data_IF_128779501847
#
_entry.id   IF_128779501847
#
_cell.length_a   1.000
_cell.length_b   1.000
_cell.length_c   1.000
_cell.angle_alpha   90.00
_cell.angle_beta   90.00
_cell.angle_gamma   90.00
#
_symmetry.space_group_name_H-M   'P 1'
#
loop_
_entity.id
_entity.type
_entity.pdbx_description
1 polymer ?
#
# COMPACT_ATOMS: atom_id res chain seq x y z
N UNK A 1 -11.68 -49.50 21.31
CA UNK A 1 -11.10 -49.20 20.04
C UNK A 1 -11.28 -47.66 19.57
N UNK A 2 -12.34 -47.16 20.12
CA UNK A 2 -11.82 -45.45 20.26
C UNK A 2 -11.03 -44.18 20.07
N UNK A 3 -9.86 -44.90 21.33
CA UNK A 3 -8.57 -44.62 21.98
C UNK A 3 -7.67 -44.77 20.62
N UNK A 4 -7.26 -45.82 19.68
CA UNK A 4 -6.37 -45.66 18.67
C UNK A 4 -6.63 -44.36 17.31
N UNK A 5 -7.82 -44.33 17.66
CA UNK A 5 -8.38 -43.28 16.49
C UNK A 5 -7.77 -41.51 16.65
N UNK A 6 -7.57 -41.80 18.22
CA UNK A 6 -7.79 -40.08 18.96
C UNK A 6 -6.30 -40.05 18.80
N UNK A 7 -5.42 -40.52 18.56
CA UNK A 7 -4.27 -40.69 19.03
C UNK A 7 -3.40 -40.59 17.12
N UNK A 8 -4.01 -41.48 16.53
CA UNK A 8 -3.62 -41.35 15.33
C UNK A 8 -4.11 -40.09 14.36
N UNK A 9 -5.41 -39.63 14.55
CA UNK A 9 -6.10 -38.33 14.81
C UNK A 9 -5.26 -37.08 15.36
N UNK A 10 -4.53 -37.26 16.59
CA UNK A 10 -3.59 -35.76 17.30
C UNK A 10 -2.58 -35.87 16.09
N UNK A 11 -2.00 -36.87 15.82
CA UNK A 11 -0.68 -37.03 15.29
C UNK A 11 -0.64 -36.24 13.86
N UNK A 12 -1.96 -36.70 13.10
CA UNK A 12 -2.15 -36.05 11.47
C UNK A 12 -2.63 -34.71 11.92
N UNK A 13 -3.33 -34.24 12.81
CA UNK A 13 -3.64 -32.87 13.18
C UNK A 13 -2.11 -32.03 13.51
N UNK A 14 -1.18 -32.65 13.94
CA UNK A 14 0.26 -32.38 14.29
C UNK A 14 1.08 -32.07 13.37
N UNK A 15 0.33 -32.71 12.19
CA UNK A 15 1.41 -32.97 10.92
C UNK A 15 0.68 -31.78 10.16
N UNK A 16 -0.19 -31.79 9.79
CA UNK A 16 -1.23 -30.20 9.20
C UNK A 16 -0.72 -28.96 9.96
N UNK A 17 -0.64 -28.78 10.90
CA UNK A 17 -0.24 -27.73 11.71
C UNK A 17 1.13 -27.49 11.15
N UNK A 18 1.87 -28.11 11.19
CA UNK A 18 2.73 -27.84 10.68
C UNK A 18 3.35 -27.64 9.67
N UNK A 19 3.19 -28.14 9.16
CA UNK A 19 2.77 -27.91 7.27
C UNK A 19 2.27 -26.75 7.01
N UNK A 20 0.95 -26.16 7.46
CA UNK A 20 0.61 -24.75 7.53
C UNK A 20 1.21 -23.85 7.67
N UNK A 21 2.39 -23.95 9.10
CA UNK A 21 3.52 -23.03 9.60
C UNK A 21 4.58 -22.89 8.72
N UNK A 22 5.00 -24.08 8.24
CA UNK A 22 5.90 -24.04 7.41
C UNK A 22 5.93 -23.38 5.98
N UNK A 23 4.50 -23.71 5.39
CA UNK A 23 4.25 -23.38 4.19
C UNK A 23 3.72 -21.57 4.18
N UNK A 24 3.16 -20.80 5.54
CA UNK A 24 3.02 -19.71 5.83
C UNK A 24 4.58 -18.92 6.13
N UNK A 25 5.54 -19.68 6.43
CA UNK A 25 6.85 -18.84 6.32
C UNK A 25 7.64 -18.77 5.31
N UNK A 26 7.44 -19.88 4.67
CA UNK A 26 7.91 -19.97 3.34
C UNK A 26 7.71 -18.74 2.61
N UNK A 27 6.43 -18.53 2.57
CA UNK A 27 5.77 -17.50 1.90
C UNK A 27 5.88 -16.57 2.17
N UNK A 28 5.79 -15.70 3.57
CA UNK A 28 6.52 -14.44 4.32
C UNK A 28 7.29 -14.43 4.05
N UNK A 29 8.59 -15.16 4.25
CA UNK A 29 10.10 -15.19 3.85
C UNK A 29 10.02 -15.31 2.01
N UNK A 30 9.78 -15.46 1.19
CA UNK A 30 10.07 -15.33 0.07
C UNK A 30 9.24 -13.76 -0.32
N UNK A 31 8.17 -13.03 0.43
CA UNK A 31 7.82 -11.68 0.43
C UNK A 31 8.79 -10.69 0.41
N UNK A 32 9.46 -11.09 1.98
CA UNK A 32 9.87 -10.11 2.26
C UNK A 32 11.43 -9.64 1.81
N UNK A 33 11.75 -11.31 1.46
CA UNK A 33 12.95 -11.28 0.22
C UNK A 33 13.45 -10.57 -1.24
N UNK A 34 11.80 -10.42 -1.69
CA UNK A 34 11.28 -9.76 -2.80
C UNK A 34 11.41 -8.46 -2.79
N UNK A 35 10.73 -7.89 -1.56
CA UNK A 35 10.73 -6.38 -1.30
C UNK A 35 12.36 -6.02 -0.92
N UNK A 36 13.20 -6.41 -0.44
CA UNK A 36 14.03 -6.13 0.77
C UNK A 36 15.02 -5.83 -0.44
N UNK A 37 15.15 -7.34 -1.97
CA UNK A 37 16.05 -7.18 -2.86
C UNK A 37 16.39 -6.21 -3.96
N UNK A 38 14.71 -6.16 -4.60
CA UNK A 38 14.38 -5.10 -5.51
C UNK A 38 14.00 -3.86 -4.99
N UNK A 39 13.32 -3.65 -4.24
CA UNK A 39 12.68 -2.22 -3.91
C UNK A 39 13.12 -1.96 -2.13
N UNK A 40 13.71 -1.51 -1.57
CA UNK A 40 13.68 -1.49 -0.24
C UNK A 40 12.46 0.01 0.10
N UNK A 41 12.53 0.75 -1.04
CA UNK A 41 11.13 1.90 -0.88
C UNK A 41 9.55 1.27 -0.74
N UNK A 42 9.80 0.49 -1.10
CA UNK A 42 7.63 -0.57 -1.18
C UNK A 42 7.93 -0.98 0.28
N UNK A 43 8.54 -0.93 1.38
CA UNK A 43 8.78 -1.23 2.43
C UNK A 43 7.22 -0.53 3.43
N UNK A 44 6.54 -0.99 4.17
CA UNK A 44 5.53 -0.29 4.69
C UNK A 44 4.56 0.57 4.34
N UNK A 45 3.66 1.17 4.71
CA UNK A 45 2.16 1.17 3.91
C UNK A 45 1.99 2.10 3.31
N UNK A 46 3.17 3.32 3.46
CA UNK A 46 3.19 4.53 2.38
C UNK A 46 2.14 5.83 2.30
N UNK A 47 1.14 5.41 3.20
CA UNK A 47 0.31 6.75 3.21
C UNK A 47 1.13 7.82 4.01
N UNK A 48 2.51 8.00 4.78
CA UNK A 48 2.62 9.08 5.62
C UNK A 48 3.55 9.87 4.48
N UNK A 49 4.27 8.98 3.51
CA UNK A 49 5.06 9.47 2.22
C UNK A 49 4.23 10.05 1.49
N UNK A 50 3.16 9.52 1.01
CA UNK A 50 2.21 10.24 -0.16
C UNK A 50 1.79 11.77 0.74
N UNK A 51 1.17 11.43 2.10
CA UNK A 51 0.75 13.00 2.41
C UNK A 51 2.20 13.74 2.49
N UNK A 52 3.54 13.62 3.03
CA UNK A 52 4.90 14.36 2.51
C UNK A 52 4.73 14.96 0.99
N UNK A 53 4.38 14.34 -0.08
CA UNK A 53 4.31 14.20 -1.30
C UNK A 53 3.34 14.90 -1.79
N UNK A 54 2.41 15.18 -0.92
CA UNK A 54 1.22 16.24 -0.99
C UNK A 54 1.30 17.52 -0.30
N UNK A 55 1.87 17.37 0.47
CA UNK A 55 2.52 18.64 1.19
C UNK A 55 3.49 19.35 0.76
N UNK A 56 4.09 18.87 -0.73
CA UNK A 56 4.87 19.62 -1.84
C UNK A 56 6.41 18.98 -1.57
N UNK A 57 6.84 17.74 -1.05
CA UNK A 57 7.60 17.30 -0.70
C UNK A 57 8.34 16.26 -1.79
N UNK A 58 8.29 16.51 -2.69
CA UNK A 58 8.94 15.41 -4.18
C UNK A 58 9.80 13.88 -3.37
N UNK A 59 9.80 13.30 -3.25
CA UNK A 59 10.83 12.10 -2.86
C UNK A 59 10.44 11.11 -4.31
N UNK A 60 11.62 11.75 -5.00
CA UNK A 60 11.97 10.67 -6.33
C UNK A 60 12.59 9.18 -5.87
N UNK A 61 11.92 8.54 -6.78
CA UNK A 61 11.75 7.42 -6.77
C UNK A 61 10.74 6.41 -5.93
N UNK A 62 10.24 7.21 -5.38
CA UNK A 62 8.99 6.62 -4.09
C UNK A 62 7.72 6.19 -5.16
N UNK A 63 7.30 7.03 -6.04
CA UNK A 63 6.04 6.73 -7.14
C UNK A 63 6.59 5.70 -8.50
N UNK A 64 7.67 5.22 -8.15
CA UNK A 64 7.87 4.22 -9.29
C UNK A 64 7.29 3.13 -10.02
N UNK A 65 6.99 2.44 -11.13
CA UNK A 65 6.73 1.79 -11.79
C UNK A 65 7.46 0.20 -11.15
N UNK A 66 8.39 0.35 -10.28
CA UNK A 66 9.23 -0.68 -9.95
C UNK A 66 8.75 -1.03 -8.96
N UNK A 67 8.32 0.01 -7.57
CA UNK A 67 8.29 -0.21 -6.49
C UNK A 67 6.77 -0.61 -7.05
N UNK A 68 5.65 -0.19 -7.36
CA UNK A 68 4.26 -0.35 -7.95
C UNK A 68 4.21 -2.00 -8.05
N UNK A 69 4.98 -2.53 -9.21
CA UNK A 69 5.29 -3.87 -9.21
C UNK A 69 5.56 -4.98 -8.02
N UNK A 70 6.64 -4.56 -7.69
CA UNK A 70 6.84 -5.43 -5.95
C UNK A 70 5.80 -5.21 -5.08
N UNK A 71 5.44 -4.04 -4.75
CA UNK A 71 4.57 -3.99 -3.96
C UNK A 71 3.35 -4.85 -3.86
N UNK A 72 2.51 -4.58 -5.37
CA UNK A 72 1.12 -5.38 -5.43
C UNK A 72 2.14 -7.30 -5.41
N UNK A 73 2.82 -7.81 -5.71
CA UNK A 73 3.19 -9.09 -5.78
C UNK A 73 3.81 -9.55 -4.20
N UNK A 74 4.31 -8.38 -3.29
CA UNK A 74 4.46 -8.93 -2.35
C UNK A 74 3.25 -8.75 -1.44
N UNK A 75 2.10 -7.46 -1.83
CA UNK A 75 0.52 -7.87 -0.95
C UNK A 75 0.13 -9.35 -0.74
N UNK A 76 0.48 -9.61 -2.15
CA UNK A 76 -0.24 -11.44 -2.54
C UNK A 76 0.13 -12.16 -2.23
N UNK A 77 1.75 -12.11 -1.61
CA UNK A 77 2.44 -13.36 -0.98
C UNK A 77 2.21 -13.13 0.76
N UNK A 78 2.57 -11.81 1.01
CA UNK A 78 1.98 -11.23 2.71
C UNK A 78 0.22 -12.04 2.82
N UNK A 79 -0.84 -11.99 1.36
CA UNK A 79 -1.69 -12.08 2.05
C UNK A 79 -1.92 -14.08 1.77
N UNK A 80 -1.08 -14.26 0.88
CA UNK A 80 -1.04 -16.09 0.86
C UNK A 80 -0.61 -16.66 2.25
N UNK A 81 0.48 -15.62 2.72
CA UNK A 81 0.91 -16.85 3.73
C UNK A 81 0.42 -16.13 5.21
N UNK A 82 -1.21 -15.72 5.42
CA UNK A 82 -1.97 -15.63 6.12
C UNK A 82 -1.45 -14.68 7.09
N UNK A 83 -1.04 -14.31 7.07
CA UNK A 83 -0.38 -13.10 7.91
C UNK A 83 -1.88 -11.88 8.02
N UNK A 84 -2.14 -11.66 9.40
CA UNK A 84 -2.80 -10.18 9.67
C UNK A 84 -2.39 -8.76 9.23
N UNK A 85 -2.20 -8.20 8.13
CA UNK A 85 -1.69 -7.16 7.68
C UNK A 85 -2.97 -6.85 7.13
N UNK A 86 -2.51 -4.95 7.79
CA UNK A 86 -3.88 -4.08 6.69
C UNK A 86 -3.43 -3.53 4.95
N UNK A 87 -4.21 -4.13 4.49
CA UNK A 87 -3.88 -3.93 2.62
C UNK A 87 -4.33 -2.57 2.54
N UNK A 88 -5.08 -1.87 3.23
CA UNK A 88 -5.62 -0.64 3.78
C UNK A 88 -4.06 0.62 2.86
N UNK A 89 -3.82 0.51 3.75
CA UNK A 89 -2.53 1.58 3.27
C UNK A 89 -1.57 1.21 2.04
N UNK A 90 -1.14 0.04 2.02
CA UNK A 90 -1.07 0.33 0.42
C UNK A 90 -1.22 0.05 -0.57
N UNK A 91 -2.87 0.00 -0.70
CA UNK A 91 -3.26 0.14 -1.95
C UNK A 91 -3.74 1.58 -2.17
N UNK A 92 -3.69 2.66 -1.35
CA UNK A 92 -3.55 4.22 -1.34
C UNK A 92 -2.15 4.35 -2.31
N UNK A 93 -1.17 3.51 -1.37
CA UNK A 93 0.33 3.89 -2.54
C UNK A 93 0.37 3.12 -3.83
N UNK A 94 -0.74 2.04 -4.40
CA UNK A 94 -0.63 1.95 -5.37
C UNK A 94 -1.10 2.39 -6.19
N UNK A 95 -2.34 3.53 -5.77
CA UNK A 95 -3.47 4.11 -6.26
C UNK A 95 -2.73 5.29 -6.68
N UNK A 96 -1.86 5.57 -6.07
CA UNK A 96 -0.94 6.88 -6.38
C UNK A 96 0.11 6.28 -7.27
N UNK A 97 0.99 5.31 -7.38
CA UNK A 97 1.53 5.11 -8.54
C UNK A 97 0.70 4.98 -10.31
N UNK A 98 -0.33 4.67 -10.29
CA UNK A 98 -0.58 4.22 -10.90
C UNK A 98 -0.96 5.90 -11.58
N UNK A 99 -1.63 6.95 -10.90
CA UNK A 99 -2.06 7.98 -10.63
C UNK A 99 -0.46 8.68 -11.46
N UNK A 100 0.49 8.47 -10.87
CA UNK A 100 2.12 8.64 -11.80
C UNK A 100 2.01 8.27 -12.90
N UNK A 101 2.00 7.64 -12.89
CA UNK A 101 2.42 6.85 -14.21
C UNK A 101 1.48 7.13 -15.33
N UNK A 102 0.27 7.64 -14.95
CA UNK A 102 -1.17 8.13 -15.73
C UNK A 102 -0.41 9.74 -16.37
N UNK A 103 0.30 10.71 -15.12
CA UNK A 103 0.85 12.30 -15.49
C UNK A 103 1.58 12.10 -16.27
N UNK A 104 2.74 10.71 -16.06
CA UNK A 104 3.26 10.66 -17.27
C UNK A 104 2.99 9.83 -18.99
N UNK A 105 1.99 9.74 -18.96
CA UNK A 105 1.31 9.24 -20.32
C UNK A 105 0.92 10.91 -21.05
N UNK A 106 0.45 11.37 -20.07
CA UNK A 106 0.35 12.89 -20.76
C UNK A 106 1.13 14.38 -20.26
N UNK A 107 1.80 14.58 -21.49
CA UNK A 107 2.59 15.61 -21.14
C UNK A 107 2.49 16.61 -20.66
N UNK A 108 0.90 17.17 -21.08
CA UNK A 108 0.32 18.50 -20.65
C UNK A 108 0.23 18.31 -19.46
N UNK A 109 0.01 17.26 -18.59
CA UNK A 109 -0.15 17.29 -16.85
C UNK A 109 1.17 16.55 -16.30
N UNK A 110 2.00 15.96 -17.11
CA UNK A 110 3.27 16.06 -16.46
C UNK A 110 4.02 16.91 -16.19
N UNK A 111 4.21 18.12 -16.80
CA UNK A 111 4.96 19.46 -16.68
C UNK A 111 5.34 20.05 -15.93
N UNK A 112 3.22 20.19 -15.00
CA UNK A 112 2.95 20.89 -14.02
C UNK A 112 3.06 20.04 -12.61
N UNK A 113 3.68 20.83 -11.36
CA UNK A 113 3.85 20.16 -10.39
C UNK A 113 2.64 20.25 -9.46
N UNK A 114 1.87 21.33 -9.97
CA UNK A 114 0.44 21.44 -9.27
C UNK A 114 -0.53 20.70 -10.01
N UNK A 115 -0.41 20.31 -10.98
CA UNK A 115 -1.93 19.48 -11.16
C UNK A 115 -1.41 18.01 -11.44
N UNK A 116 -0.30 17.63 -11.31
CA UNK A 116 0.17 16.32 -10.99
C UNK A 116 0.19 15.85 -9.13
N UNK A 117 0.29 16.77 -8.44
CA UNK A 117 -0.31 16.94 -6.82
C UNK A 117 -2.16 16.60 -6.79
N UNK A 118 -2.66 17.70 -7.54
CA UNK A 118 -3.78 16.99 -8.00
C UNK A 118 -4.83 15.61 -8.36
N UNK A 119 -3.57 15.30 -9.46
CA UNK A 119 -3.69 13.94 -9.88
C UNK A 119 -3.86 12.96 -8.89
N UNK A 120 -2.11 13.19 -8.08
CA UNK A 120 -2.15 12.35 -6.92
C UNK A 120 -3.72 12.49 -6.11
N UNK A 121 -3.90 13.37 -5.16
CA UNK A 121 -4.72 13.70 -4.28
C UNK A 121 -5.59 13.08 -4.89
N UNK A 122 -6.16 13.04 -6.02
CA UNK A 122 -7.23 12.47 -6.25
C UNK A 122 -7.18 10.61 -6.78
N UNK A 123 -5.97 10.17 -7.15
CA UNK A 123 -5.89 8.61 -7.08
C UNK A 123 -5.72 8.15 -5.67
N UNK A 124 -4.98 9.02 -4.32
CA UNK A 124 -5.40 8.71 -3.12
C UNK A 124 -6.60 8.75 -2.70
N UNK A 125 -7.42 9.40 -2.94
CA UNK A 125 -8.95 9.62 -2.73
C UNK A 125 -9.82 7.98 -3.24
N UNK A 126 -9.32 7.60 -4.18
CA UNK A 126 -10.03 6.64 -5.28
C UNK A 126 -9.02 4.88 -4.32
N UNK A 127 -8.06 5.15 -4.08
CA UNK A 127 -7.33 4.56 -3.44
C UNK A 127 -7.94 3.99 -2.21
N UNK A 128 -7.99 5.09 -1.48
CA UNK A 128 -9.15 4.96 -0.07
C UNK A 128 -10.61 4.26 -0.44
N UNK A 129 -11.51 4.70 -1.40
CA UNK A 129 -12.58 3.87 -1.97
C UNK A 129 -12.15 2.44 -2.04
N UNK A 130 -11.28 2.44 -2.98
CA UNK A 130 -11.52 0.69 -3.28
C UNK A 130 -11.47 0.20 -1.94
N UNK A 131 -9.98 0.35 -1.44
CA UNK A 131 -9.63 0.04 -0.24
C UNK A 131 -11.01 -0.46 0.70
N UNK A 132 -12.11 0.78 1.20
CA UNK A 132 -12.72 0.76 2.31
C UNK A 132 -13.69 0.37 1.62
N UNK A 133 -14.04 0.33 0.42
CA UNK A 133 -15.33 -0.05 -0.12
C UNK A 133 -16.31 1.13 -0.03
N UNK A 134 -15.95 2.37 0.70
CA UNK A 134 -16.79 3.77 0.92
C UNK A 134 -15.97 4.57 -0.22
N UNK A 135 -16.76 5.60 -0.78
CA UNK A 135 -16.57 6.64 -2.03
C UNK A 135 -16.64 8.05 -1.26
N UNK A 136 -17.47 8.27 -0.39
CA UNK A 136 -17.64 9.55 0.42
C UNK A 136 -16.46 9.32 1.09
N UNK A 137 -15.99 8.07 2.09
CA UNK A 137 -14.63 8.06 3.03
C UNK A 137 -13.82 8.56 2.00
N UNK A 138 -13.60 8.51 1.00
CA UNK A 138 -12.34 8.51 0.25
C UNK A 138 -11.89 10.20 -0.03
N UNK A 139 -13.27 10.35 -0.24
CA UNK A 139 -13.40 11.98 -1.12
C UNK A 139 -13.02 12.69 0.39
N UNK A 140 -14.02 12.23 1.75
CA UNK A 140 -13.37 12.96 3.22
C UNK A 140 -11.82 13.07 2.82
N UNK A 141 -11.37 11.86 2.75
CA UNK A 141 -10.38 11.38 3.49
C UNK A 141 -9.43 12.43 2.62
N UNK A 142 -9.23 12.99 1.22
CA UNK A 142 -8.82 14.01 0.46
C UNK A 142 -8.70 15.37 0.61
N UNK A 143 -9.97 15.71 1.46
CA UNK A 143 -10.12 16.84 1.89
C UNK A 143 -9.65 17.13 2.90
N UNK A 144 -9.17 16.24 4.26
CA UNK A 144 -9.21 16.51 5.10
C UNK A 144 -7.45 16.70 5.07
N UNK A 145 -6.66 15.69 3.70
CA UNK A 145 -4.89 16.07 3.87
C UNK A 145 -4.90 17.50 2.80
N UNK A 146 -5.51 17.67 2.13
CA UNK A 146 -5.68 18.81 1.39
C UNK A 146 -5.58 20.15 2.14
N UNK A 147 -6.62 20.11 3.25
CA UNK A 147 -6.56 21.08 4.19
C UNK A 147 -5.66 21.25 4.98
N UNK A 148 -5.27 19.97 5.58
CA UNK A 148 -3.84 19.80 6.11
C UNK A 148 -2.71 20.43 5.68
N UNK A 149 -2.17 20.29 4.51
CA UNK A 149 -1.30 20.32 3.76
C UNK A 149 -1.14 21.99 3.56
N UNK A 150 -2.57 22.62 2.99
CA UNK A 150 -2.91 24.14 2.94
C UNK A 150 -2.18 24.75 4.04
N UNK A 151 -3.00 24.30 5.43
CA UNK A 151 -2.83 25.25 6.72
C UNK A 151 -0.92 25.18 7.13
N UNK A 152 -0.14 24.19 6.53
CA UNK A 152 1.06 24.38 6.87
C UNK A 152 2.23 25.29 6.00
N UNK A 153 1.50 25.88 5.28
CA UNK A 153 1.64 27.05 4.49
C UNK A 153 1.42 28.21 5.63
N UNK A 154 1.84 28.91 6.63
CA UNK A 154 1.81 30.06 7.32
C UNK A 154 1.54 31.15 6.05
N UNK A 155 -0.24 30.94 6.45
CA UNK A 155 -0.77 32.35 5.88
C UNK A 155 -0.01 33.62 6.50
N UNK A 156 1.09 33.84 5.72
CA UNK A 156 1.23 35.26 5.70
C UNK A 156 0.40 35.71 5.20
N UNK A 157 -0.55 36.75 5.69
CA UNK A 157 -1.26 37.80 5.03
C UNK A 157 -2.58 37.46 5.01
N UNK A 158 -3.41 37.62 5.66
CA UNK A 158 -4.56 38.28 6.10
C UNK A 158 -4.13 39.34 6.59
N UNK A 159 -3.92 40.33 5.80
CA UNK A 159 -4.35 42.04 5.26
C UNK A 159 -4.46 42.56 4.04
#
# INVERSE_FOLDING_TARGET
MMHYYNKFSVWYYMIDFIFYVAWALFMAGFAVSLVKVFAPYACGSGIPEIKTILSGFVIKGYLGKWTFIIKSVGLILASASGLSLGKEGPMVHLACCIGNIFSYLFPKYGLNEAKKREILSASAAAGVSVAFGAPIGGVLFRFVQVFAATTTHPRENFF
#
